data_IF_590356091559
#
_entry.id   IF_590356091559
#
_cell.length_a   1.000
_cell.length_b   1.000
_cell.length_c   1.000
_cell.angle_alpha   90.00
_cell.angle_beta   90.00
_cell.angle_gamma   90.00
#
_symmetry.space_group_name_H-M   'P 1'
#
loop_
_entity.id
_entity.type
_entity.pdbx_description
1 polymer ?
#
# COMPACT_ATOMS: atom_id res chain seq x y z
N UNK A 1 -6.05 -56.62 46.66
CA UNK A 1 -5.92 -57.89 45.83
C UNK A 1 -6.71 -57.33 44.66
N UNK A 2 -6.00 -56.74 43.74
CA UNK A 2 -5.45 -57.30 42.84
C UNK A 2 -7.16 -57.87 41.92
N UNK A 3 -7.06 -57.90 40.55
CA UNK A 3 -5.36 -57.72 39.25
C UNK A 3 -6.05 -57.51 38.34
N UNK A 4 -5.08 -56.61 37.41
CA UNK A 4 -4.89 -56.52 36.32
C UNK A 4 -5.10 -57.03 35.18
N UNK A 5 -5.68 -57.46 33.81
CA UNK A 5 -5.06 -57.41 32.97
C UNK A 5 -5.81 -56.46 31.68
N UNK A 6 -4.46 -56.66 30.62
CA UNK A 6 -4.94 -55.49 29.52
C UNK A 6 -5.29 -55.95 28.27
N UNK A 7 -6.17 -55.94 26.99
CA UNK A 7 -5.97 -55.57 25.84
C UNK A 7 -5.91 -54.26 25.23
N UNK A 8 -5.30 -54.18 24.41
CA UNK A 8 -5.36 -52.81 23.11
C UNK A 8 -5.99 -53.90 22.17
N UNK A 9 -6.67 -52.70 21.22
CA UNK A 9 -5.93 -51.80 20.30
C UNK A 9 -7.53 -51.63 18.97
N UNK A 10 -8.23 -50.42 18.80
CA UNK A 10 -8.49 -50.49 17.46
C UNK A 10 -8.32 -48.96 17.31
N UNK A 11 -7.70 -48.37 16.05
CA UNK A 11 -7.88 -47.21 15.71
C UNK A 11 -9.05 -46.89 14.69
N UNK A 12 -9.41 -46.08 15.11
CA UNK A 12 -10.20 -45.18 14.31
C UNK A 12 -9.59 -43.81 14.22
N UNK A 13 -8.61 -43.48 14.19
CA UNK A 13 -7.98 -42.09 13.92
C UNK A 13 -8.91 -41.55 12.44
N UNK A 14 -10.11 -41.06 12.86
CA UNK A 14 -11.57 -40.18 12.19
C UNK A 14 -10.35 -39.03 11.27
N UNK A 15 -9.50 -39.51 10.72
CA UNK A 15 -8.89 -37.82 9.98
C UNK A 15 -10.25 -37.09 8.80
N UNK A 16 -10.77 -36.35 10.23
CA UNK A 16 -11.66 -35.18 9.44
C UNK A 16 -10.60 -34.28 9.04
N UNK A 17 -10.09 -34.89 7.69
CA UNK A 17 -9.69 -33.10 7.04
C UNK A 17 -10.44 -32.02 6.83
N UNK A 18 -10.58 -31.06 7.91
CA UNK A 18 -11.63 -29.80 7.31
C UNK A 18 -10.02 -28.54 7.06
N UNK A 19 -10.16 -28.84 5.63
CA UNK A 19 -9.75 -27.91 4.56
C UNK A 19 -9.43 -27.02 4.92
N UNK A 20 -8.14 -26.43 5.45
CA UNK A 20 -8.13 -24.37 5.20
C UNK A 20 -6.68 -24.72 4.90
N UNK A 21 -6.15 -24.10 3.31
CA UNK A 21 -5.59 -23.02 3.16
C UNK A 21 -5.46 -23.37 1.72
N UNK A 22 -6.70 -22.33 1.33
CA UNK A 22 -6.53 -22.01 -0.12
C UNK A 22 -6.41 -20.65 -0.27
N UNK A 23 -5.55 -19.81 0.18
CA UNK A 23 -5.45 -18.02 0.73
C UNK A 23 -3.87 -17.69 -0.43
N UNK A 24 -3.39 -19.22 -0.45
CA UNK A 24 -1.90 -19.07 -1.06
C UNK A 24 -2.30 -18.44 -3.08
N UNK A 25 -3.16 -18.60 -3.69
CA UNK A 25 -3.82 -18.59 -4.84
C UNK A 25 -4.24 -16.83 -5.30
N UNK A 26 -5.05 -16.60 -4.38
CA UNK A 26 -5.19 -15.08 -3.79
C UNK A 26 -4.22 -13.97 -4.03
N UNK A 27 -2.93 -14.37 -3.14
CA UNK A 27 -1.86 -13.37 -3.42
C UNK A 27 -1.05 -13.16 -4.37
N UNK A 28 -0.88 -14.68 -5.37
CA UNK A 28 -0.28 -14.50 -6.23
C UNK A 28 -0.87 -14.12 -7.10
N UNK A 29 -2.38 -14.24 -7.79
CA UNK A 29 -2.69 -13.24 -8.71
C UNK A 29 -2.75 -11.82 -8.38
N UNK A 30 -2.96 -11.50 -7.11
CA UNK A 30 -2.85 -9.55 -7.17
C UNK A 30 -1.31 -9.18 -7.16
N UNK A 31 -0.33 -10.10 -6.65
CA UNK A 31 0.93 -9.95 -7.36
C UNK A 31 1.64 -9.46 -8.71
N UNK A 32 0.36 -10.59 -9.55
CA UNK A 32 0.49 -10.75 -11.03
C UNK A 32 -0.21 -8.88 -11.35
N UNK A 33 -1.35 -8.95 -10.83
CA UNK A 33 -1.93 -7.23 -10.89
C UNK A 33 -0.89 -6.17 -10.80
N UNK A 34 -0.23 -6.24 -9.54
CA UNK A 34 0.40 -5.00 -9.37
C UNK A 34 1.74 -5.14 -9.92
N UNK A 35 2.00 -6.23 -10.75
CA UNK A 35 3.27 -5.69 -12.11
C UNK A 35 2.34 -5.45 -13.22
N UNK A 36 1.80 -6.25 -13.44
CA UNK A 36 0.98 -5.79 -14.77
C UNK A 36 0.39 -3.71 -14.83
N UNK A 37 0.02 -3.64 -13.26
CA UNK A 37 -0.06 -1.92 -13.14
C UNK A 37 1.27 -1.29 -13.38
N UNK A 38 2.23 -1.48 -12.49
CA UNK A 38 3.59 -1.35 -12.95
C UNK A 38 4.26 -0.65 -14.37
N UNK A 39 3.61 -1.91 -15.37
CA UNK A 39 4.29 -1.61 -16.51
C UNK A 39 3.49 -0.96 -16.82
N UNK A 40 2.29 -1.11 -17.02
CA UNK A 40 1.07 0.23 -17.20
C UNK A 40 1.32 1.49 -16.86
N UNK A 41 1.92 1.75 -16.33
CA UNK A 41 2.68 3.06 -15.16
C UNK A 41 3.89 2.55 -16.07
N UNK A 42 4.45 2.10 -15.85
CA UNK A 42 5.79 2.48 -16.92
C UNK A 42 5.56 2.89 -18.45
N UNK A 43 4.32 2.29 -19.06
CA UNK A 43 3.99 2.44 -20.81
C UNK A 43 3.55 4.13 -20.93
N UNK A 44 2.43 3.92 -19.72
CA UNK A 44 1.94 5.44 -19.23
C UNK A 44 1.91 6.33 -18.21
N UNK A 45 3.27 6.74 -18.39
CA UNK A 45 3.45 7.80 -16.97
C UNK A 45 1.77 8.50 -16.54
N UNK A 46 1.58 9.37 -17.43
CA UNK A 46 0.56 10.00 -17.49
C UNK A 46 -0.55 9.93 -16.99
N UNK A 47 -1.02 8.34 -17.31
CA UNK A 47 -2.50 7.91 -16.89
C UNK A 47 -2.64 8.12 -15.02
N UNK A 48 -3.73 9.00 -14.47
CA UNK A 48 -3.56 9.19 -13.61
C UNK A 48 -4.70 8.16 -12.72
N UNK A 49 -5.20 7.27 -13.43
CA UNK A 49 -6.36 5.97 -12.71
C UNK A 49 -5.37 5.11 -12.44
N UNK A 50 -4.51 4.94 -13.52
CA UNK A 50 -3.90 3.44 -13.58
C UNK A 50 -3.10 3.98 -12.13
N UNK A 51 -2.27 4.78 -12.23
CA UNK A 51 -1.17 5.40 -10.66
C UNK A 51 -2.23 5.38 -9.62
N UNK A 52 -3.47 5.90 -9.78
CA UNK A 52 -4.60 5.81 -8.22
C UNK A 52 -4.82 4.02 -7.68
N UNK A 53 -4.78 3.57 -9.10
CA UNK A 53 -4.81 1.84 -8.70
C UNK A 53 -3.77 1.15 -8.58
N UNK A 54 -2.77 1.55 -9.18
CA UNK A 54 -1.62 1.05 -8.57
C UNK A 54 -1.07 1.31 -7.16
N UNK A 55 -1.20 2.33 -6.58
CA UNK A 55 -1.12 2.73 -4.96
C UNK A 55 -2.13 2.41 -4.25
N UNK A 56 -3.13 2.41 -4.68
CA UNK A 56 -4.60 1.09 -4.10
C UNK A 56 -3.66 -0.41 -3.66
N UNK A 57 -3.35 -0.78 -5.01
CA UNK A 57 -3.17 -2.09 -4.64
C UNK A 57 -1.98 -1.94 -4.24
N UNK A 58 -0.88 -1.69 -3.85
CA UNK A 58 0.31 -1.69 -3.21
C UNK A 58 -0.26 -0.75 -2.16
N UNK A 59 -0.83 -0.36 -1.52
CA UNK A 59 -1.77 -0.26 0.33
C UNK A 59 -2.24 -1.53 0.42
N UNK A 60 -2.68 -2.02 -0.16
CA UNK A 60 -3.90 -2.80 0.11
C UNK A 60 -2.76 -4.44 0.57
N UNK A 61 -1.80 -4.17 0.00
CA UNK A 61 -0.41 -5.54 0.16
C UNK A 61 0.14 -5.21 0.89
N UNK A 62 0.35 -4.35 1.70
CA UNK A 62 1.28 -3.59 2.86
C UNK A 62 2.45 -3.40 1.80
N UNK A 63 2.62 -3.08 0.69
CA UNK A 63 4.30 -2.68 0.08
C UNK A 63 4.64 -1.66 0.25
N UNK A 64 5.31 -1.30 1.42
CA UNK A 64 5.08 0.18 2.00
C UNK A 64 6.12 1.12 1.16
N UNK A 65 7.53 0.36 0.67
CA UNK A 65 8.90 0.90 0.26
C UNK A 65 7.86 0.92 -1.51
N UNK A 66 7.51 0.46 -2.17
CA UNK A 66 6.54 0.54 -3.55
C UNK A 66 5.74 1.76 -2.93
N UNK A 67 5.04 1.69 -2.62
CA UNK A 67 3.72 2.39 -1.78
C UNK A 67 4.56 4.29 -1.90
N UNK A 68 5.46 4.33 -1.47
CA UNK A 68 6.39 5.58 -1.15
C UNK A 68 7.15 5.95 -2.11
N UNK A 69 7.50 4.84 -3.08
CA UNK A 69 8.41 5.80 -4.49
C UNK A 69 7.43 5.63 -5.85
N UNK A 70 5.79 4.58 -5.61
CA UNK A 70 4.77 5.52 -6.21
C UNK A 70 4.29 6.80 -6.26
N UNK A 71 4.05 7.12 -4.69
CA UNK A 71 3.58 8.23 -4.28
C UNK A 71 4.27 9.31 -5.19
N UNK A 72 5.99 9.20 -4.77
CA UNK A 72 6.69 10.25 -5.28
C UNK A 72 6.87 10.24 -6.55
N UNK A 73 6.58 9.11 -6.88
CA UNK A 73 6.77 8.87 -8.67
C UNK A 73 5.59 10.08 -9.00
N UNK A 74 4.40 9.73 -8.72
CA UNK A 74 3.02 10.40 -8.76
C UNK A 74 2.82 12.04 -8.39
N UNK A 75 3.74 12.31 -7.55
CA UNK A 75 4.03 13.69 -7.14
C UNK A 75 4.63 14.09 -7.93
N UNK A 76 6.06 13.88 -8.99
CA UNK A 76 6.53 14.39 -9.38
C UNK A 76 6.18 14.81 -10.61
N UNK A 77 5.22 13.91 -11.38
CA UNK A 77 4.28 13.92 -12.09
C UNK A 77 2.80 14.93 -12.93
N UNK A 78 2.09 14.27 -11.45
CA UNK A 78 1.44 15.21 -10.95
C UNK A 78 0.80 16.15 -9.88
N UNK A 79 0.91 17.69 -9.92
CA UNK A 79 0.26 17.82 -8.65
C UNK A 79 -1.00 17.28 -7.58
N UNK A 80 -0.63 16.29 -6.57
CA UNK A 80 -1.46 15.52 -5.72
C UNK A 80 -2.13 17.41 -5.04
N UNK A 81 -4.06 16.27 -5.33
CA UNK A 81 -4.62 17.46 -4.15
C UNK A 81 -4.57 17.16 -2.88
N UNK A 82 -5.04 17.86 -2.19
CA UNK A 82 -4.91 17.97 -0.43
C UNK A 82 -5.63 16.54 -0.28
N UNK A 83 -6.51 16.46 -0.91
CA UNK A 83 -7.03 15.08 -0.23
C UNK A 83 -5.87 13.76 -0.13
N UNK A 84 -5.04 14.07 -1.63
CA UNK A 84 -4.02 12.40 -1.76
C UNK A 84 -3.06 12.81 -0.61
N UNK A 85 -2.37 14.25 -0.62
CA UNK A 85 -1.58 14.43 0.55
C UNK A 85 -2.27 13.51 1.94
N UNK A 86 -3.24 13.90 2.51
CA UNK A 86 -3.92 13.92 3.76
C UNK A 86 -4.07 12.50 3.43
N UNK A 87 -4.36 11.23 2.41
CA UNK A 87 -4.17 10.19 2.79
C UNK A 87 -3.13 9.17 3.15
N UNK A 88 -2.04 10.06 2.25
CA UNK A 88 -0.66 9.38 2.20
C UNK A 88 -0.22 9.60 3.79
N UNK A 89 -0.34 11.32 4.68
CA UNK A 89 -0.10 11.16 5.87
C UNK A 89 -0.42 10.27 6.40
N UNK A 90 -1.87 10.31 6.29
CA UNK A 90 -3.13 8.86 7.35
C UNK A 90 -2.50 7.64 7.20
N UNK A 91 -2.01 7.38 6.21
CA UNK A 91 -1.24 5.63 5.89
C UNK A 91 -0.15 5.60 7.03
N UNK A 92 1.01 6.84 6.59
CA UNK A 92 2.52 6.70 7.07
C UNK A 92 1.88 7.23 8.80
N UNK A 93 1.13 7.72 9.38
CA UNK A 93 0.72 7.68 10.45
C UNK A 93 0.44 6.72 11.25
N UNK A 94 -0.66 5.99 10.98
CA UNK A 94 -1.37 4.52 10.74
C UNK A 94 -0.05 3.33 10.87
N UNK A 95 1.31 3.66 10.04
CA UNK A 95 2.42 2.83 10.13
C UNK A 95 3.45 3.49 10.68
N UNK A 96 3.01 4.47 11.75
CA UNK A 96 4.54 4.59 12.76
C UNK A 96 4.06 3.90 14.39
N UNK A 97 4.87 3.07 14.12
CA UNK A 97 5.26 2.61 15.51
C UNK A 97 6.42 3.00 16.33
N UNK A 98 6.81 3.94 15.88
CA UNK A 98 8.19 4.26 16.18
C UNK A 98 8.21 5.83 16.33
N UNK A 99 9.15 6.40 17.29
CA UNK A 99 9.41 8.10 17.65
C UNK A 99 10.26 8.53 16.07
N UNK A 100 11.01 7.42 15.05
CA UNK A 100 11.37 8.66 14.38
C UNK A 100 10.40 8.45 12.94
N UNK A 101 9.78 6.92 12.81
CA UNK A 101 8.27 7.56 12.37
C UNK A 101 7.89 8.76 12.23
N UNK A 102 7.45 9.46 13.55
CA UNK A 102 6.60 10.45 13.69
C UNK A 102 7.31 11.70 12.95
N UNK A 103 8.58 11.73 13.28
CA UNK A 103 9.44 12.56 12.55
C UNK A 103 9.62 12.32 11.29
N UNK A 104 9.57 11.38 9.96
CA UNK A 104 9.49 11.22 8.86
C UNK A 104 7.76 11.76 8.59
N UNK A 105 6.58 11.45 8.87
CA UNK A 105 5.28 12.33 8.98
C UNK A 105 5.50 13.68 8.89
N UNK A 106 6.05 14.68 9.80
CA UNK A 106 5.98 15.63 10.47
C UNK A 106 6.75 16.30 8.61
N UNK A 107 7.88 15.71 8.20
CA UNK A 107 8.36 15.86 7.12
C UNK A 107 7.60 16.12 5.91
N UNK A 108 6.75 14.88 6.29
CA UNK A 108 5.63 14.53 4.54
C UNK A 108 4.73 16.20 4.73
N UNK A 109 4.52 16.26 6.29
CA UNK A 109 3.36 17.37 5.87
C UNK A 109 3.96 18.54 5.72
N UNK A 110 4.72 19.06 6.15
CA UNK A 110 5.61 20.19 6.00
C UNK A 110 5.60 20.73 4.33
N UNK A 111 6.06 19.40 3.59
CA UNK A 111 6.05 19.31 2.51
C UNK A 111 4.86 19.32 1.41
N UNK A 112 4.14 18.05 2.24
CA UNK A 112 3.13 18.82 1.35
C UNK A 112 2.02 20.13 1.73
N UNK A 113 2.83 21.16 2.39
CA UNK A 113 1.97 22.65 2.84
C UNK A 113 3.05 23.37 2.34
N UNK A 114 3.89 23.05 1.68
CA UNK A 114 5.16 23.67 0.78
C UNK A 114 4.70 23.51 -0.66
N UNK A 115 4.29 22.19 -0.88
CA UNK A 115 3.85 21.69 -2.74
C UNK A 115 2.45 22.66 -2.45
N UNK A 116 1.66 22.39 -2.18
CA UNK A 116 0.32 23.27 -1.73
C UNK A 116 0.56 24.85 -2.30
N UNK A 117 1.45 25.21 -1.17
CA UNK A 117 1.56 27.02 -1.40
C UNK A 117 2.52 27.59 -2.66
N UNK A 118 3.48 26.85 -3.17
CA UNK A 118 4.58 26.59 -4.40
C UNK A 118 3.25 26.51 -5.68
N UNK A 119 2.23 25.11 -5.61
CA UNK A 119 1.79 25.00 -6.64
C UNK A 119 0.90 26.63 -6.63
N UNK A 120 0.18 27.34 -5.56
CA UNK A 120 -0.52 28.26 -5.47
C UNK A 120 0.22 29.28 -6.15
N UNK A 121 1.28 29.37 -5.79
CA UNK A 121 2.15 30.77 -6.56
C UNK A 121 2.70 30.20 -8.30
N UNK A 122 3.10 28.66 -8.69
CA UNK A 122 2.93 28.84 -10.05
C UNK A 122 2.07 28.97 -10.77
N UNK A 123 0.45 28.84 -9.86
CA UNK A 123 -0.40 29.59 -10.99
C UNK A 123 -0.24 31.29 -11.05
N UNK A 124 -0.08 31.55 -10.40
CA UNK A 124 -0.05 33.37 -10.44
C UNK A 124 1.33 33.38 -11.48
N UNK A 125 2.43 32.95 -11.39
CA UNK A 125 3.33 32.88 -12.32
C UNK A 125 3.03 32.54 -13.91
N UNK A 126 1.98 31.50 -13.98
CA UNK A 126 2.01 31.15 -15.35
C UNK A 126 0.82 32.47 -15.96
N UNK A 127 0.05 32.75 -14.78
CA UNK A 127 -1.17 33.92 -15.31
C UNK A 127 -0.46 35.36 -15.57
N UNK A 128 0.95 35.80 -14.88
CA UNK A 128 1.56 36.20 -15.41
C UNK A 128 2.82 36.80 -16.66
N UNK A 129 3.26 35.25 -16.81
CA UNK A 129 3.92 34.89 -17.86
C UNK A 129 2.92 35.28 -19.77
N UNK A 130 1.71 34.69 -19.40
CA UNK A 130 0.85 35.16 -20.29
C UNK A 130 0.08 36.24 -20.53
N UNK A 131 0.43 37.19 -20.11
CA UNK A 131 0.53 38.85 -20.65
C UNK A 131 1.28 39.40 -21.06
#
# INVERSE_FOLDING_TARGET
MEETLAEQEDRNLNSSSSSSSSDDDDEAAEDLRIKTLEKSVAENPFDYDTNVQYIQSLRKFGRLKQLRQARESMNERFPLSSEMWQEWIKDEVSLCTSSEAFTEVEKLYERAVQEYLTLGIMYVKLALDGI
#
